data_IF_585001140827
#
_entry.id   IF_585001140827
#
_cell.length_a   1.000
_cell.length_b   1.000
_cell.length_c   1.000
_cell.angle_alpha   90.00
_cell.angle_beta   90.00
_cell.angle_gamma   90.00
#
_symmetry.space_group_name_H-M   'P 1'
#
loop_
_entity.id
_entity.type
_entity.pdbx_description
1 polymer ?
#
# COMPACT_ATOMS: atom_id res chain seq x y z
N UNK A 1 -30.21 -12.02 3.82
CA UNK A 1 -30.04 -13.49 3.85
C UNK A 1 -29.49 -14.19 4.14
N UNK A 2 -29.49 -15.24 4.71
CA UNK A 2 -28.23 -15.98 5.58
C UNK A 2 -27.85 -16.44 4.25
N UNK A 3 -26.15 -16.16 3.98
CA UNK A 3 -25.58 -16.55 2.70
C UNK A 3 -25.24 -18.42 2.65
N UNK A 4 -25.37 -18.86 1.71
CA UNK A 4 -24.56 -20.06 1.23
C UNK A 4 -23.03 -20.33 1.42
N UNK A 5 -22.35 -20.31 2.54
CA UNK A 5 -21.16 -20.33 2.57
C UNK A 5 -21.13 -21.48 3.77
N UNK A 6 -22.24 -22.75 3.97
CA UNK A 6 -21.69 -23.63 5.11
C UNK A 6 -20.39 -24.46 4.93
N UNK A 7 -19.77 -24.98 3.78
CA UNK A 7 -19.15 -25.85 3.73
C UNK A 7 -17.22 -25.32 2.69
N UNK A 8 -16.77 -23.84 3.39
CA UNK A 8 -15.56 -23.14 2.91
C UNK A 8 -14.71 -24.24 3.77
N UNK A 9 -14.05 -25.25 4.11
CA UNK A 9 -13.11 -25.40 4.97
C UNK A 9 -12.24 -24.19 5.13
N UNK A 10 -11.99 -23.71 6.03
CA UNK A 10 -10.90 -22.86 6.59
C UNK A 10 -10.22 -23.28 7.38
N UNK A 11 -8.83 -24.16 6.77
CA UNK A 11 -7.66 -24.69 7.37
C UNK A 11 -6.92 -23.47 8.18
N UNK A 12 -7.64 -22.39 8.27
CA UNK A 12 -7.29 -21.24 9.06
C UNK A 12 -7.14 -21.74 10.66
N UNK A 13 -5.70 -21.75 11.29
CA UNK A 13 -5.51 -21.41 12.87
C UNK A 13 -6.58 -20.75 13.50
N UNK A 14 -7.64 -21.72 14.49
CA UNK A 14 -8.41 -20.49 15.10
C UNK A 14 -7.48 -19.16 16.25
N UNK A 15 -6.32 -19.75 16.60
CA UNK A 15 -5.50 -18.87 17.43
C UNK A 15 -4.92 -17.76 16.93
N UNK A 16 -4.58 -17.69 15.55
CA UNK A 16 -4.07 -16.86 14.98
C UNK A 16 -4.72 -15.88 14.52
N UNK A 17 -3.81 -14.07 14.82
CA UNK A 17 -5.25 -12.95 14.46
C UNK A 17 -5.56 -12.54 13.05
N UNK A 18 -6.84 -12.06 12.94
CA UNK A 18 -7.25 -11.66 11.92
C UNK A 18 -6.47 -10.58 11.28
N UNK A 19 -6.41 -10.17 10.00
CA UNK A 19 -5.18 -9.14 9.14
C UNK A 19 -4.24 -9.63 9.47
N UNK A 20 -3.60 -10.67 10.43
CA UNK A 20 -2.17 -10.68 10.32
C UNK A 20 -1.44 -11.27 8.80
N UNK A 21 -0.41 -10.37 8.54
CA UNK A 21 -0.15 -11.09 7.17
C UNK A 21 1.20 -12.10 7.71
N UNK A 22 1.67 -13.24 6.49
CA UNK A 22 2.78 -13.73 6.55
C UNK A 22 3.80 -13.07 6.62
N UNK A 23 4.23 -14.23 7.76
CA UNK A 23 5.90 -13.54 7.74
C UNK A 23 6.59 -13.99 6.41
N UNK A 24 8.31 -13.63 6.40
CA UNK A 24 8.81 -13.79 5.65
C UNK A 24 9.43 -15.74 5.40
N UNK A 25 9.49 -15.97 6.49
CA UNK A 25 9.31 -17.79 6.87
C UNK A 25 8.23 -18.33 6.30
N UNK A 26 7.50 -17.77 6.52
CA UNK A 26 5.77 -18.52 6.22
C UNK A 26 5.91 -18.69 4.81
N UNK A 27 5.93 -17.63 4.16
CA UNK A 27 5.92 -17.10 2.65
C UNK A 27 7.19 -18.21 2.03
N UNK A 28 8.52 -18.48 2.60
CA UNK A 28 9.22 -19.09 2.41
C UNK A 28 9.06 -20.33 2.44
N UNK A 29 8.43 -21.11 3.31
CA UNK A 29 7.68 -22.14 3.71
C UNK A 29 6.45 -22.96 2.67
N UNK A 30 5.77 -21.91 2.11
CA UNK A 30 4.83 -22.18 1.30
C UNK A 30 4.92 -21.89 -0.12
N UNK A 31 6.10 -21.31 -0.35
CA UNK A 31 6.66 -20.98 -1.63
C UNK A 31 7.92 -22.50 -1.73
N UNK A 32 8.33 -22.52 -1.02
CA UNK A 32 9.73 -24.26 -1.20
C UNK A 32 8.47 -25.17 -1.34
N UNK A 33 7.48 -25.48 -0.42
CA UNK A 33 7.01 -26.64 -1.19
C UNK A 33 6.03 -26.68 -2.17
N UNK A 34 5.42 -25.60 -2.21
CA UNK A 34 4.76 -25.75 -3.97
C UNK A 34 5.62 -26.01 -4.88
N UNK A 35 6.99 -24.88 -5.28
CA UNK A 35 7.75 -24.80 -5.93
C UNK A 35 8.54 -26.64 -6.70
N UNK A 36 9.24 -26.43 -5.16
CA UNK A 36 10.47 -27.58 -5.05
C UNK A 36 9.49 -29.20 -4.62
N UNK A 37 9.13 -29.02 -3.84
CA UNK A 37 8.34 -30.27 -3.25
C UNK A 37 7.01 -30.43 -4.35
N UNK A 38 6.57 -29.73 -4.96
CA UNK A 38 4.95 -29.83 -5.71
C UNK A 38 4.29 -30.25 -5.28
N UNK A 39 3.94 -30.01 -4.06
CA UNK A 39 2.71 -30.15 -2.90
C UNK A 39 1.31 -29.25 -3.41
N UNK A 40 0.43 -29.35 -3.33
CA UNK A 40 -0.86 -29.30 -3.19
C UNK A 40 -1.06 -27.98 -2.91
N UNK A 41 -2.12 -27.01 -2.92
CA UNK A 41 -2.13 -25.68 -1.91
C UNK A 41 -3.24 -26.06 -1.02
N UNK A 42 -4.39 -27.22 -0.85
CA UNK A 42 -4.72 -27.44 -0.08
C UNK A 42 -4.26 -28.40 1.25
N UNK A 43 -3.24 -29.12 0.66
CA UNK A 43 -2.41 -29.65 1.67
C UNK A 43 -1.21 -28.80 2.12
N UNK A 44 -0.68 -27.71 1.63
CA UNK A 44 0.01 -26.50 2.09
C UNK A 44 -0.86 -25.75 3.13
N UNK A 45 -2.22 -25.59 2.54
CA UNK A 45 -2.96 -24.93 3.79
C UNK A 45 -3.41 -25.62 4.98
N UNK A 46 -3.20 -26.73 4.64
CA UNK A 46 -3.84 -27.70 5.86
C UNK A 46 -2.23 -28.13 7.03
N UNK A 47 -1.29 -27.98 6.41
CA UNK A 47 0.35 -28.25 6.93
C UNK A 47 0.70 -26.96 7.71
N UNK A 48 0.02 -26.14 7.19
CA UNK A 48 1.32 -24.46 7.71
C UNK A 48 -0.12 -24.09 8.37
N UNK A 49 -1.79 -24.51 9.01
CA UNK A 49 -2.94 -23.59 9.21
C UNK A 49 -3.31 -22.39 8.81
N UNK A 50 -2.72 -21.97 7.53
CA UNK A 50 -3.26 -21.23 6.59
C UNK A 50 -4.58 -20.93 5.87
N UNK A 51 -5.11 -19.90 5.66
CA UNK A 51 -6.82 -19.85 5.13
C UNK A 51 -5.89 -20.58 3.30
N UNK A 52 -6.90 -20.99 2.74
CA UNK A 52 -6.42 -21.46 1.29
C UNK A 52 -6.11 -20.25 0.09
N UNK A 53 -7.27 -19.45 0.80
CA UNK A 53 -7.26 -17.93 -0.11
C UNK A 53 -5.51 -17.31 0.23
N UNK A 54 -5.18 -17.53 1.44
CA UNK A 54 -3.78 -16.72 1.88
C UNK A 54 -2.21 -17.55 0.71
N UNK A 55 -2.20 -19.03 1.14
CA UNK A 55 -1.54 -19.75 0.58
C UNK A 55 -1.77 -19.77 -0.87
N UNK A 56 -3.04 -19.31 -1.90
CA UNK A 56 -3.03 -19.28 -3.21
C UNK A 56 -2.39 -17.76 -3.59
N UNK A 57 -2.87 -16.38 -2.84
CA UNK A 57 -2.07 -15.47 -2.78
C UNK A 57 -0.66 -15.44 -2.86
N UNK A 58 -0.22 -16.14 -2.00
CA UNK A 58 1.21 -16.27 -1.69
C UNK A 58 2.05 -16.69 -2.87
N UNK A 59 1.60 -17.61 -3.36
CA UNK A 59 1.78 -18.12 -4.80
C UNK A 59 2.11 -18.05 -5.49
N UNK A 60 0.52 -16.78 -5.91
CA UNK A 60 0.06 -15.57 -7.13
C UNK A 60 1.48 -14.69 -7.05
N UNK A 61 1.79 -14.36 -6.28
CA UNK A 61 2.43 -12.80 -5.95
C UNK A 61 4.22 -13.55 -6.06
N UNK A 62 4.25 -14.65 -5.93
CA UNK A 62 5.93 -15.28 -6.12
C UNK A 62 7.43 -14.56 -5.34
N UNK A 63 6.99 -13.73 -4.83
CA UNK A 63 7.65 -12.96 -4.00
C UNK A 63 7.93 -13.60 -2.21
N UNK A 64 8.98 -14.07 -1.92
CA UNK A 64 9.28 -14.11 -0.70
C UNK A 64 8.99 -12.92 0.62
N UNK A 65 9.10 -11.65 0.08
CA UNK A 65 9.25 -10.98 1.22
C UNK A 65 7.96 -9.98 0.54
N UNK A 66 6.93 -9.65 1.85
CA UNK A 66 6.22 -8.84 1.52
C UNK A 66 6.37 -7.64 1.40
N UNK A 67 5.29 -7.36 0.39
CA UNK A 67 5.26 -5.82 -0.61
C UNK A 67 4.93 -4.88 0.98
N UNK A 68 6.15 -3.80 1.17
CA UNK A 68 5.32 -2.96 1.87
C UNK A 68 4.13 -2.14 1.64
N UNK A 69 3.41 -1.88 2.48
CA UNK A 69 2.35 -1.56 1.84
C UNK A 69 2.27 0.38 1.50
N UNK A 70 1.58 0.63 0.24
CA UNK A 70 2.13 1.75 -0.08
C UNK A 70 1.24 2.63 1.42
N UNK A 71 2.20 3.85 1.32
CA UNK A 71 1.50 4.88 2.14
C UNK A 71 0.49 5.61 2.13
N UNK A 72 -0.72 6.61 2.49
CA UNK A 72 -1.12 7.80 2.50
C UNK A 72 -0.24 8.24 1.08
N UNK A 73 -1.34 8.83 0.56
CA UNK A 73 -0.99 9.37 -0.98
C UNK A 73 -0.86 10.57 -0.71
N UNK A 74 0.31 11.35 -0.88
CA UNK A 74 0.78 12.74 -0.20
C UNK A 74 -0.45 13.74 -1.29
N UNK A 75 -1.16 14.79 -0.20
CA UNK A 75 -1.68 15.70 -0.62
C UNK A 75 -1.72 16.50 -1.66
N UNK A 76 -0.24 16.90 -1.76
CA UNK A 76 0.31 17.40 -2.84
C UNK A 76 1.20 16.43 -3.78
N UNK A 77 0.59 16.43 -5.00
CA UNK A 77 1.11 15.15 -6.00
C UNK A 77 2.21 16.35 -6.48
N UNK A 78 3.09 15.96 -7.11
CA UNK A 78 4.21 16.30 -7.89
C UNK A 78 3.63 17.25 -9.21
N UNK A 79 2.46 17.20 -9.76
CA UNK A 79 1.66 18.09 -10.51
C UNK A 79 1.39 19.34 -9.96
N UNK A 80 0.35 19.27 -8.58
CA UNK A 80 0.15 20.64 -8.00
C UNK A 80 1.21 21.05 -7.43
N UNK A 81 2.35 20.26 -7.29
CA UNK A 81 3.44 20.83 -6.94
C UNK A 81 4.12 21.89 -8.05
N UNK A 82 4.36 21.72 -8.99
CA UNK A 82 4.75 21.90 -10.31
C UNK A 82 4.26 22.83 -10.76
N UNK A 83 2.95 23.20 -10.09
CA UNK A 83 1.88 24.17 -10.83
C UNK A 83 1.84 25.23 -9.53
N UNK A 84 2.15 24.90 -8.52
CA UNK A 84 2.67 26.00 -7.29
C UNK A 84 3.81 27.05 -7.46
N UNK A 85 4.64 26.32 -7.91
CA UNK A 85 6.04 26.98 -8.19
C UNK A 85 6.00 27.47 -9.50
N UNK A 86 5.44 27.26 -10.35
CA UNK A 86 5.32 27.62 -11.86
C UNK A 86 4.43 29.13 -11.53
N UNK A 87 3.91 29.25 -10.82
CA UNK A 87 2.62 30.77 -10.60
C UNK A 87 3.86 31.07 -9.52
N UNK A 88 4.42 30.85 -8.36
CA UNK A 88 5.39 31.60 -7.99
C UNK A 88 6.67 32.13 -8.95
N UNK A 89 6.73 31.94 -9.89
CA UNK A 89 7.98 32.19 -10.26
C UNK A 89 7.43 33.06 -11.81
N UNK A 90 6.04 33.06 -12.04
CA UNK A 90 5.86 33.33 -13.24
C UNK A 90 6.14 34.84 -13.37
N UNK A 91 5.70 35.94 -12.16
CA UNK A 91 6.34 37.27 -12.68
C UNK A 91 6.62 38.11 -11.59
N UNK A 92 6.93 39.38 -11.64
CA UNK A 92 7.41 39.76 -10.57
C UNK A 92 6.43 40.39 -9.69
N UNK A 93 5.00 40.30 -10.16
CA UNK A 93 3.78 40.18 -8.99
C UNK A 93 3.72 39.09 -8.05
N UNK A 94 3.66 37.83 -8.55
CA UNK A 94 3.87 36.58 -8.15
C UNK A 94 4.26 36.22 -7.11
N UNK A 95 6.09 36.65 -7.47
CA UNK A 95 7.58 36.76 -6.73
C UNK A 95 7.23 37.52 -5.31
N UNK A 96 5.90 37.95 -5.07
CA UNK A 96 6.01 39.32 -3.96
C UNK A 96 5.04 38.48 -2.88
N UNK A 97 3.89 37.70 -3.52
CA UNK A 97 3.09 37.01 -2.93
C UNK A 97 3.38 36.17 -1.64
N UNK A 98 2.95 35.94 -0.48
CA UNK A 98 3.22 34.95 -0.08
C UNK A 98 2.86 33.18 -0.46
N UNK A 99 3.62 32.52 -0.02
CA UNK A 99 3.10 30.97 -0.34
C UNK A 99 1.28 30.52 -0.22
N UNK A 100 1.33 30.95 0.87
CA UNK A 100 -0.31 31.06 1.38
C UNK A 100 -1.40 31.22 0.23
N UNK A 101 -0.54 32.60 -0.29
CA UNK A 101 -1.84 33.50 -1.33
C UNK A 101 -1.79 32.55 -2.69
N UNK A 102 -0.43 32.17 -3.13
CA UNK A 102 -0.02 31.12 -4.19
C UNK A 102 -0.78 30.06 -4.01
N UNK A 103 -1.32 29.74 -2.87
CA UNK A 103 -1.86 28.56 -2.98
C UNK A 103 -3.47 28.46 -3.08
N UNK A 104 -3.42 29.46 -2.44
CA UNK A 104 -5.27 30.19 -2.70
C UNK A 104 -5.26 30.28 -4.40
N UNK A 105 -4.44 30.53 -4.76
CA UNK A 105 -4.93 30.93 -6.47
C UNK A 105 -4.91 29.71 -7.47
N UNK A 106 -3.96 28.65 -6.82
CA UNK A 106 -4.47 27.25 -7.14
C UNK A 106 -5.06 26.53 -6.39
N UNK A 107 -6.50 27.08 -5.99
CA UNK A 107 -7.35 26.73 -5.38
C UNK A 107 -6.71 25.42 -4.17
N UNK A 108 -5.92 25.44 -3.49
CA UNK A 108 -5.10 24.46 -2.67
C UNK A 108 -4.97 24.81 -1.27
N UNK A 109 -6.13 23.98 -0.45
CA UNK A 109 -6.43 24.80 1.07
C UNK A 109 -4.85 23.20 1.63
N UNK A 110 -3.46 23.83 1.86
CA UNK A 110 -2.41 23.45 2.47
C UNK A 110 -1.94 24.37 3.82
N UNK A 111 -1.42 23.66 4.76
CA UNK A 111 -0.92 23.92 5.68
C UNK A 111 0.61 24.95 5.35
N UNK A 112 1.48 25.61 5.52
CA UNK A 112 2.33 26.46 6.07
C UNK A 112 3.34 25.37 5.91
N UNK A 113 3.24 24.77 6.71
CA UNK A 113 4.98 23.67 6.87
C UNK A 113 4.96 22.54 5.51
N UNK A 114 3.50 22.10 4.88
CA UNK A 114 3.09 21.70 3.39
C UNK A 114 3.73 22.21 2.54
N UNK A 115 3.81 24.05 2.52
CA UNK A 115 4.02 24.75 1.09
C UNK A 115 5.45 25.14 1.58
N UNK A 116 5.76 25.19 2.73
CA UNK A 116 7.34 25.38 2.86
C UNK A 116 7.85 24.53 2.55
N UNK A 117 7.88 23.04 2.51
CA UNK A 117 8.65 21.64 2.11
C UNK A 117 8.14 21.70 0.85
N UNK A 118 7.45 22.12 0.05
CA UNK A 118 7.21 21.92 -1.61
C UNK A 118 8.04 22.92 -1.92
N UNK A 119 8.33 23.97 -1.88
CA UNK A 119 9.15 25.03 -2.02
C UNK A 119 10.58 24.38 -2.08
N UNK A 120 11.35 24.39 -0.60
CA UNK A 120 12.33 23.31 -0.33
C UNK A 120 13.45 22.73 -0.62
N UNK A 121 12.32 21.83 -1.74
CA UNK A 121 13.10 20.56 -2.54
C UNK A 121 12.81 21.14 -4.14
N UNK A 122 12.93 22.26 -4.51
CA UNK A 122 13.51 23.11 -5.73
C UNK A 122 15.03 23.47 -5.25
#
# INVERSE_FOLDING_TARGET
MPGKHKNRQSFRDPVRPRGQRLSEYERTQVLTLYNTAGWNKTVIARELGLAHSTVRLCISEGYFTPKRPPGRRPILTTGKRRRLIHRATLDAYHRRLSYDEIAQLEGLNLCRRSLLKAFERE
#
